data_IF_554284854640
#
_entry.id   IF_554284854640
#
_cell.length_a   1.000
_cell.length_b   1.000
_cell.length_c   1.000
_cell.angle_alpha   90.00
_cell.angle_beta   90.00
_cell.angle_gamma   90.00
#
_symmetry.space_group_name_H-M   'P 1'
#
loop_
_entity.id
_entity.type
_entity.pdbx_description
1 polymer ?
#
# COMPACT_ATOMS: atom_id res chain seq x y z
N UNK A 1 -11.82 1.37 -19.09
CA UNK A 1 -11.36 1.46 -17.65
C UNK A 1 -11.40 2.52 -17.53
N UNK A 2 -11.77 3.11 -16.08
CA UNK A 2 -11.20 4.14 -15.54
C UNK A 2 -9.94 4.34 -15.03
N UNK A 3 -8.97 5.05 -15.31
CA UNK A 3 -7.64 5.03 -14.74
C UNK A 3 -7.83 6.07 -13.55
N UNK A 4 -7.73 5.51 -11.91
CA UNK A 4 -7.30 6.23 -10.96
C UNK A 4 -5.97 6.58 -10.22
N UNK A 5 -5.11 6.41 -10.95
CA UNK A 5 -3.55 6.11 -10.65
C UNK A 5 -2.83 6.27 -11.93
N UNK A 6 -2.08 6.81 -12.39
CA UNK A 6 -1.30 6.95 -13.83
C UNK A 6 -0.12 7.59 -12.87
N UNK A 7 0.85 6.59 -13.38
CA UNK A 7 2.75 7.13 -13.40
C UNK A 7 3.46 6.84 -14.42
N UNK A 8 4.13 8.05 -15.01
CA UNK A 8 4.70 8.49 -16.10
C UNK A 8 6.33 8.65 -15.89
N UNK A 9 7.12 8.31 -16.15
CA UNK A 9 8.64 8.25 -15.74
C UNK A 9 9.31 8.53 -14.37
N UNK A 10 8.69 7.94 -13.53
CA UNK A 10 8.63 8.49 -12.33
C UNK A 10 9.92 7.99 -11.65
N UNK A 11 10.20 9.32 -11.11
CA UNK A 11 11.55 8.87 -10.35
C UNK A 11 12.29 9.86 -9.12
N UNK A 12 13.02 8.91 -8.58
CA UNK A 12 13.42 9.53 -7.23
C UNK A 12 14.93 8.97 -6.90
N UNK A 13 15.56 9.94 -6.50
CA UNK A 13 16.91 10.32 -5.73
C UNK A 13 16.70 10.98 -4.73
N UNK A 14 17.68 10.20 -3.51
CA UNK A 14 18.09 10.58 -2.69
C UNK A 14 19.65 11.17 -2.11
N UNK A 15 19.68 12.42 -2.08
CA UNK A 15 21.15 12.56 -2.16
C UNK A 15 21.90 12.81 -0.79
N UNK A 16 23.10 12.08 -0.71
CA UNK A 16 23.53 12.00 0.55
C UNK A 16 24.96 12.54 0.71
N UNK A 17 25.18 13.30 1.64
CA UNK A 17 26.21 13.95 1.91
C UNK A 17 27.08 13.00 3.04
N UNK A 18 28.55 12.37 2.83
CA UNK A 18 28.88 12.08 3.72
C UNK A 18 30.89 12.77 3.36
N UNK A 19 30.90 12.73 4.62
CA UNK A 19 32.01 13.97 5.42
C UNK A 19 32.24 15.17 5.99
N UNK A 20 32.85 16.08 6.76
CA UNK A 20 32.75 17.26 7.17
C UNK A 20 33.90 18.11 6.54
N UNK A 21 34.91 17.55 5.90
CA UNK A 21 35.90 18.71 5.34
C UNK A 21 35.35 18.53 3.37
N UNK A 22 35.43 17.29 3.52
CA UNK A 22 35.27 16.82 1.54
C UNK A 22 33.92 16.55 1.40
N UNK A 23 32.41 17.46 1.28
CA UNK A 23 31.49 17.04 0.75
C UNK A 23 31.56 15.84 -0.32
N UNK A 24 31.02 14.82 -0.24
CA UNK A 24 31.26 13.69 -1.09
C UNK A 24 30.03 13.49 -1.26
N UNK A 25 29.01 13.79 -2.35
CA UNK A 25 27.59 13.95 -2.83
C UNK A 25 27.34 12.04 -2.92
N UNK A 26 26.43 11.47 -2.41
CA UNK A 26 26.45 9.94 -3.11
C UNK A 26 24.64 9.41 -3.16
N UNK A 27 24.42 9.99 -4.73
CA UNK A 27 23.36 9.69 -4.98
C UNK A 27 22.65 8.03 -4.82
N UNK A 28 21.45 7.92 -4.36
CA UNK A 28 20.99 6.91 -4.35
C UNK A 28 19.19 6.87 -4.98
N UNK A 29 19.18 6.25 -6.39
CA UNK A 29 18.31 6.07 -6.66
C UNK A 29 17.20 5.19 -6.63
N UNK A 30 16.11 5.73 -5.98
CA UNK A 30 15.28 4.56 -5.22
C UNK A 30 14.11 4.24 -6.15
N UNK A 31 13.83 4.75 -6.76
CA UNK A 31 12.54 4.94 -7.98
C UNK A 31 13.47 5.25 -9.84
N UNK A 32 13.80 4.28 -10.37
CA UNK A 32 13.88 4.77 -11.75
C UNK A 32 13.16 5.10 -12.94
N UNK A 33 12.42 6.04 -13.39
CA UNK A 33 11.39 5.98 -14.31
C UNK A 33 10.74 5.30 -14.74
N UNK A 34 9.38 4.85 -13.52
CA UNK A 34 8.31 3.63 -13.56
C UNK A 34 7.07 4.15 -14.22
N UNK A 35 6.67 3.65 -14.92
CA UNK A 35 5.55 3.25 -15.76
C UNK A 35 4.26 2.97 -15.06
N UNK A 36 3.18 3.37 -14.55
CA UNK A 36 2.41 2.03 -14.36
C UNK A 36 0.55 3.03 -14.44
N UNK A 37 -0.50 2.12 -14.38
CA UNK A 37 -1.55 2.78 -13.89
C UNK A 37 -2.30 1.99 -13.43
N UNK A 38 -3.31 2.25 -12.81
CA UNK A 38 -3.72 1.49 -11.64
C UNK A 38 -5.47 1.94 -11.90
N UNK A 39 -6.70 1.11 -12.28
CA UNK A 39 -8.33 1.03 -12.23
C UNK A 39 -8.83 1.33 -11.56
N UNK A 40 -9.54 1.80 -11.67
CA UNK A 40 -11.01 2.02 -10.40
C UNK A 40 -11.80 0.73 -10.13
N UNK A 41 -11.56 0.26 -9.14
CA UNK A 41 -11.77 -0.68 -8.49
C UNK A 41 -11.61 -2.00 -8.48
N UNK A 42 -9.69 -2.08 -9.10
CA UNK A 42 -8.94 -3.12 -8.76
C UNK A 42 -7.93 -3.07 -7.36
N UNK A 43 -7.03 -4.06 -7.24
CA UNK A 43 -6.62 -4.52 -6.38
C UNK A 43 -5.32 -4.44 -7.21
N UNK A 44 -4.31 -3.75 -7.21
CA UNK A 44 -2.87 -3.11 -7.37
C UNK A 44 -2.02 -3.96 -6.59
N UNK A 45 -0.99 -5.11 -7.10
CA UNK A 45 0.45 -5.34 -6.45
C UNK A 45 1.40 -4.44 -6.96
N UNK A 46 2.06 -3.74 -6.20
CA UNK A 46 3.76 -3.52 -6.36
C UNK A 46 4.22 -4.57 -5.54
N UNK A 47 5.34 -5.66 -6.60
CA UNK A 47 5.41 -6.61 -5.91
C UNK A 47 7.54 -6.69 -6.02
N UNK A 48 8.27 -6.71 -4.94
CA UNK A 48 9.81 -6.66 -4.92
C UNK A 48 9.80 -7.10 -3.62
N UNK A 49 11.58 -7.19 -3.79
CA UNK A 49 12.40 -7.45 -2.57
C UNK A 49 11.90 -6.03 -1.48
N UNK A 50 13.07 -6.68 -0.33
CA UNK A 50 12.75 -5.47 0.73
C UNK A 50 14.10 -3.90 -0.44
N UNK A 51 13.96 -3.01 -0.30
CA UNK A 51 14.86 -2.11 -0.86
C UNK A 51 14.35 -1.77 -2.66
N UNK A 52 13.62 -2.75 -2.74
CA UNK A 52 13.20 -2.11 -4.59
C UNK A 52 12.76 -1.11 -5.17
N UNK A 53 11.99 0.05 -4.09
CA UNK A 53 11.50 0.86 -4.29
C UNK A 53 9.90 1.29 -4.02
N UNK A 54 9.46 0.16 -3.69
CA UNK A 54 7.67 0.15 -3.27
C UNK A 54 7.63 0.77 -2.05
N UNK A 55 8.17 1.52 -1.09
CA UNK A 55 7.21 2.03 -0.14
C UNK A 55 7.94 3.69 -0.44
N UNK A 56 8.97 3.65 -1.04
CA UNK A 56 8.97 4.94 -2.17
C UNK A 56 8.08 5.39 -2.97
N UNK A 57 7.57 4.65 -3.92
CA UNK A 57 6.58 4.60 -4.93
C UNK A 57 5.57 5.11 -4.15
N UNK A 58 4.71 3.84 -3.32
CA UNK A 58 3.41 4.47 -2.32
C UNK A 58 3.67 6.02 -1.48
N UNK A 59 4.69 6.81 -1.37
CA UNK A 59 5.03 7.61 -0.17
C UNK A 59 4.75 8.88 -1.60
N UNK A 60 5.46 8.50 -3.05
CA UNK A 60 4.82 9.69 -3.67
C UNK A 60 3.47 9.58 -4.26
N UNK A 61 3.07 8.40 -4.27
CA UNK A 61 1.45 8.34 -5.11
C UNK A 61 0.46 9.58 -3.37
N UNK A 62 0.68 9.08 -2.77
CA UNK A 62 -0.03 9.03 -0.73
C UNK A 62 0.35 10.79 -0.81
N UNK A 63 1.25 11.74 -1.72
CA UNK A 63 1.63 13.19 -1.66
C UNK A 63 2.51 13.00 -0.22
N UNK A 64 3.17 12.26 0.18
CA UNK A 64 4.08 12.10 1.04
C UNK A 64 5.10 12.58 0.99
N UNK A 65 5.56 12.35 -0.41
CA UNK A 65 6.96 12.38 -0.92
C UNK A 65 6.86 13.24 -2.54
N UNK A 66 8.36 14.25 -3.01
CA UNK A 66 7.80 14.87 -4.43
C UNK A 66 8.85 13.82 -5.19
N UNK A 67 8.29 13.59 -6.35
CA UNK A 67 9.38 12.76 -7.34
C UNK A 67 10.62 13.96 -7.52
N UNK A 68 11.45 13.48 -7.98
CA UNK A 68 12.62 14.09 -8.67
C UNK A 68 12.25 14.21 -9.88
N UNK A 69 12.04 13.42 -10.47
CA UNK A 69 11.74 13.24 -12.17
C UNK A 69 10.12 12.95 -12.35
N UNK A 70 9.71 13.08 -13.46
CA UNK A 70 8.25 12.24 -14.06
C UNK A 70 7.37 13.10 -13.36
N UNK A 71 6.15 12.10 -13.55
CA UNK A 71 5.13 12.30 -13.20
C UNK A 71 4.54 11.52 -12.38
N UNK A 72 3.49 11.58 -11.58
CA UNK A 72 2.29 10.83 -10.97
C UNK A 72 0.62 11.95 -10.70
N UNK A 73 -0.35 10.74 -10.91
CA UNK A 73 -1.46 11.63 -10.76
C UNK A 73 -2.08 10.78 -10.33
N UNK A 74 -3.67 11.06 -9.29
CA UNK A 74 -4.03 10.10 -7.95
C UNK A 74 -5.51 11.05 -8.76
N UNK A 75 -6.43 10.11 -8.70
CA UNK A 75 -7.80 10.66 -9.18
C UNK A 75 -8.00 11.73 -10.06
N UNK A 76 -6.84 12.52 -10.92
CA UNK A 76 -6.77 12.84 -11.85
C UNK A 76 -5.77 13.88 -11.59
N UNK A 77 -5.75 14.14 -10.14
CA UNK A 77 -4.80 15.47 -9.42
C UNK A 77 -3.58 15.09 -9.16
N UNK A 78 -2.68 15.83 -9.69
CA UNK A 78 -0.98 15.76 -9.62
C UNK A 78 -0.25 15.60 -8.09
N UNK A 79 0.13 14.57 -7.78
CA UNK A 79 0.41 14.56 -6.35
C UNK A 79 1.23 14.84 -5.82
N UNK A 80 1.79 16.20 -6.62
CA UNK A 80 2.72 17.20 -5.60
C UNK A 80 2.13 18.41 -5.64
N UNK A 81 1.80 18.70 -6.82
CA UNK A 81 0.80 20.18 -6.88
C UNK A 81 -0.50 20.61 -6.58
N UNK A 82 -1.33 19.48 -6.27
CA UNK A 82 -2.48 19.22 -5.85
C UNK A 82 -3.00 18.13 -4.39
N UNK A 83 -1.91 18.10 -3.93
CA UNK A 83 -1.75 17.22 -2.49
C UNK A 83 -3.10 17.25 -1.86
N UNK A 84 -3.72 18.59 -1.64
CA UNK A 84 -4.72 18.73 -0.88
C UNK A 84 -6.32 18.29 -1.27
N UNK A 85 -6.35 17.88 -2.69
CA UNK A 85 -7.35 17.70 -3.68
C UNK A 85 -7.51 16.08 -3.32
N UNK A 86 -6.36 15.58 -2.88
CA UNK A 86 -6.24 13.82 -2.92
C UNK A 86 -6.16 13.57 -1.80
N UNK A 87 -5.74 13.93 -0.56
CA UNK A 87 -5.30 13.73 1.34
C UNK A 87 -6.81 13.63 1.41
N UNK A 88 -8.34 13.93 0.96
CA UNK A 88 -9.36 13.63 1.57
C UNK A 88 -9.97 12.24 0.81
N UNK A 89 -9.42 11.93 -0.23
CA UNK A 89 -9.96 10.98 -1.12
C UNK A 89 -9.73 9.93 -0.82
N UNK A 90 -8.00 9.49 -0.22
CA UNK A 90 -7.35 9.09 -0.30
C UNK A 90 -7.13 8.30 0.98
N UNK A 91 -6.55 7.01 1.74
CA UNK A 91 -6.24 6.87 2.96
C UNK A 91 -4.62 5.72 2.86
N UNK A 92 -3.99 5.69 3.56
CA UNK A 92 -3.04 4.32 3.77
C UNK A 92 -3.00 3.83 5.29
N UNK A 93 -2.48 2.78 4.91
CA UNK A 93 -2.09 1.96 6.24
C UNK A 93 -0.77 1.17 5.97
N UNK A 94 0.19 1.42 6.90
CA UNK A 94 1.60 1.34 7.17
C UNK A 94 1.67 -0.39 7.66
N UNK A 95 2.28 -1.31 7.22
CA UNK A 95 2.84 -2.26 8.29
C UNK A 95 3.47 -1.82 9.47
N UNK A 96 3.08 -2.69 10.70
CA UNK A 96 3.80 -2.45 11.51
C UNK A 96 3.14 -1.73 12.83
N UNK A 97 3.47 -1.17 13.59
CA UNK A 97 2.50 -0.77 15.05
C UNK A 97 2.47 0.82 14.84
N UNK A 98 2.83 1.20 13.52
CA UNK A 98 2.71 2.89 13.35
C UNK A 98 1.55 3.32 13.20
N UNK A 99 1.13 4.58 14.01
CA UNK A 99 -0.43 5.02 13.69
C UNK A 99 -1.01 4.80 14.14
N UNK A 100 -1.61 4.36 15.17
CA UNK A 100 -2.35 4.76 16.30
C UNK A 100 -2.19 4.99 17.93
N UNK A 101 -2.50 5.66 18.49
CA UNK A 101 -2.77 6.23 19.75
C UNK A 101 -2.69 4.81 20.95
N UNK A 102 -1.53 4.18 21.40
CA UNK A 102 -1.56 3.39 22.06
C UNK A 102 -2.29 3.41 23.69
N UNK A 103 -2.04 4.70 24.28
CA UNK A 103 -2.71 4.86 25.52
C UNK A 103 -4.52 5.42 25.05
N UNK A 104 -5.03 5.68 24.03
CA UNK A 104 -6.42 5.30 23.38
C UNK A 104 -6.74 4.07 23.73
N UNK A 105 -8.23 4.10 23.48
CA UNK A 105 -8.72 2.72 23.18
C UNK A 105 -9.08 2.53 21.56
N UNK A 106 -9.52 1.77 20.99
CA UNK A 106 -9.69 1.99 19.55
C UNK A 106 -10.85 2.71 19.68
N UNK A 107 -11.74 2.32 19.65
CA UNK A 107 -12.99 3.39 19.86
C UNK A 107 -12.56 4.95 19.70
N UNK A 108 -11.79 5.22 20.59
CA UNK A 108 -10.84 6.62 20.66
C UNK A 108 -10.24 7.22 19.69
N UNK A 109 -9.44 6.28 19.23
CA UNK A 109 -8.39 6.44 18.29
C UNK A 109 -9.32 6.65 17.07
N UNK A 110 -10.25 5.88 16.73
CA UNK A 110 -11.34 6.11 15.78
C UNK A 110 -11.95 7.19 15.60
N UNK A 111 -12.41 7.80 17.00
CA UNK A 111 -13.28 8.97 16.92
C UNK A 111 -12.20 10.50 16.63
N UNK A 112 -10.81 10.08 17.20
CA UNK A 112 -9.88 10.95 17.03
C UNK A 112 -9.60 11.23 15.73
N UNK A 113 -8.85 10.45 14.53
CA UNK A 113 -8.98 10.64 12.82
C UNK A 113 -10.14 10.58 12.50
N UNK A 114 -11.57 10.58 13.09
CA UNK A 114 -12.85 11.50 12.33
C UNK A 114 -13.06 12.45 12.46
N UNK A 115 -12.26 13.16 13.62
CA UNK A 115 -12.25 14.21 13.80
C UNK A 115 -11.01 15.10 13.38
N UNK A 116 -9.99 14.45 12.94
CA UNK A 116 -8.87 15.37 12.11
C UNK A 116 -9.44 15.43 10.07
N UNK A 117 -10.41 14.56 10.13
CA UNK A 117 -10.84 14.35 9.00
C UNK A 117 -12.30 15.19 8.82
N UNK A 118 -12.59 15.91 9.87
CA UNK A 118 -13.88 16.92 10.10
C UNK A 118 -15.29 15.80 9.86
N UNK A 119 -15.22 14.93 10.13
CA UNK A 119 -16.25 14.09 10.49
C UNK A 119 -16.54 13.97 11.83
N UNK A 120 -18.11 14.54 12.36
CA UNK A 120 -18.54 14.81 13.58
C UNK A 120 -19.71 14.26 13.96
N UNK A 121 -20.16 14.34 15.80
CA UNK A 121 -21.22 13.52 15.99
C UNK A 121 -21.62 12.29 15.96
N UNK A 122 -22.96 12.19 15.42
CA UNK A 122 -23.34 11.02 15.27
C UNK A 122 -22.62 10.46 13.85
N UNK A 123 -22.49 10.99 13.00
CA UNK A 123 -21.92 9.96 12.10
C UNK A 123 -20.36 9.56 12.11
N UNK A 124 -19.90 10.42 13.00
CA UNK A 124 -18.02 9.71 13.14
C UNK A 124 -18.39 8.62 14.43
N UNK A 125 -19.42 8.88 15.06
CA UNK A 125 -20.09 7.06 15.94
C UNK A 125 -20.49 6.21 15.00
N UNK A 126 -20.89 6.58 14.24
CA UNK A 126 -22.21 5.68 13.58
C UNK A 126 -20.76 4.88 12.74
N UNK A 127 -20.11 5.66 11.93
CA UNK A 127 -18.65 5.19 11.20
C UNK A 127 -17.73 4.30 11.68
N UNK A 128 -17.34 4.74 13.27
CA UNK A 128 -16.79 3.97 14.12
C UNK A 128 -16.92 2.87 14.39
N UNK A 129 -18.03 2.55 14.88
CA UNK A 129 -18.64 1.26 14.83
C UNK A 129 -18.84 0.77 13.96
N UNK A 130 -19.14 1.06 12.80
CA UNK A 130 -19.20 0.05 11.54
C UNK A 130 -17.64 -0.65 11.17
N UNK A 131 -16.74 -0.08 11.14
CA UNK A 131 -15.38 0.11 11.17
C UNK A 131 -14.63 -1.03 11.76
N UNK A 132 -15.19 -0.95 13.58
CA UNK A 132 -14.79 -1.61 14.48
C UNK A 132 -15.40 -3.17 14.12
N UNK A 133 -16.73 -3.16 14.07
CA UNK A 133 -17.48 -4.29 13.53
C UNK A 133 -16.54 -5.03 12.23
N UNK A 134 -16.27 -4.26 11.06
CA UNK A 134 -15.29 -4.73 9.76
C UNK A 134 -14.37 -5.40 10.44
N UNK A 135 -13.34 -4.77 11.50
CA UNK A 135 -12.38 -5.03 11.36
C UNK A 135 -12.44 -6.33 12.52
N UNK A 136 -13.61 -6.28 12.99
CA UNK A 136 -13.53 -7.57 14.38
C UNK A 136 -13.06 -7.22 16.06
N UNK A 137 -13.20 -5.94 16.31
CA UNK A 137 -12.42 -5.39 17.54
C UNK A 137 -13.73 -4.85 18.59
N UNK A 138 -14.72 -4.82 18.13
CA UNK A 138 -16.42 -4.81 18.84
C UNK A 138 -15.68 -4.81 19.96
N UNK A 139 -15.97 -6.34 20.68
CA UNK A 139 -15.42 -6.81 22.26
C UNK A 139 -14.43 -6.17 22.51
N UNK A 140 -13.53 -5.58 22.16
CA UNK A 140 -12.29 -4.51 22.83
C UNK A 140 -12.07 -3.28 22.23
N UNK A 141 -12.93 -2.37 22.15
CA UNK A 141 -13.22 -1.38 21.47
C UNK A 141 -12.88 -0.42 21.89
N UNK A 142 -13.38 -0.78 23.79
CA UNK A 142 -12.94 0.29 24.99
C UNK A 142 -11.93 0.01 25.71
N UNK A 143 -11.13 -1.16 25.01
CA UNK A 143 -9.57 -1.43 26.13
C UNK A 143 -8.62 -0.36 25.35
N UNK A 144 -7.41 -0.55 25.85
CA UNK A 144 -6.13 0.94 25.99
C UNK A 144 -5.75 -0.49 24.54
N UNK A 145 -5.64 0.39 23.88
CA UNK A 145 -4.28 -0.24 22.59
C UNK A 145 -3.25 -0.72 22.87
N UNK A 146 -2.72 -0.46 23.72
CA UNK A 146 -1.14 -0.94 24.11
C UNK A 146 -1.52 -2.49 24.82
N UNK A 147 -2.73 -3.04 25.26
CA UNK A 147 -3.40 -3.91 25.10
C UNK A 147 -3.54 -5.11 24.34
N UNK A 148 -3.27 -4.54 22.83
CA UNK A 148 -3.92 -4.97 22.12
C UNK A 148 -2.33 -6.37 21.48
N UNK A 149 -3.07 -7.30 20.70
CA UNK A 149 -2.09 -8.45 19.91
C UNK A 149 -1.71 -7.67 18.63
N UNK A 150 -0.43 -7.36 18.09
CA UNK A 150 0.13 -7.38 16.78
C UNK A 150 -0.84 -7.13 15.45
N UNK A 151 -1.67 -8.35 15.40
CA UNK A 151 -2.83 -8.76 14.75
C UNK A 151 -4.02 -7.40 15.09
N UNK A 152 -4.26 -7.56 16.29
CA UNK A 152 -5.84 -6.32 16.65
C UNK A 152 -5.41 -5.24 16.58
N UNK A 153 -4.02 -4.57 16.45
CA UNK A 153 -3.28 -3.20 15.83
C UNK A 153 -3.33 -3.25 14.47
N UNK A 154 -2.82 -4.05 13.75
CA UNK A 154 -2.89 -4.10 12.20
C UNK A 154 -4.40 -3.96 11.80
N UNK A 155 -5.52 -4.59 12.47
CA UNK A 155 -6.97 -4.36 12.04
C UNK A 155 -7.54 -2.96 12.63
N UNK A 156 -6.85 -2.41 13.38
CA UNK A 156 -7.06 -0.64 13.84
C UNK A 156 -6.57 -0.08 12.83
N UNK A 157 -5.16 -0.38 12.65
CA UNK A 157 -4.89 0.49 11.52
C UNK A 157 -5.59 1.13 9.77
N UNK A 158 -6.33 -0.28 9.57
CA UNK A 158 -7.06 -0.64 8.60
C UNK A 158 -8.47 0.14 8.72
N UNK A 159 -8.92 -0.53 10.06
CA UNK A 159 -10.07 0.30 10.73
C UNK A 159 -10.25 2.13 10.08
N UNK A 160 -9.00 2.72 10.98
CA UNK A 160 -8.53 4.05 10.45
C UNK A 160 -8.05 4.69 9.06
N UNK A 161 -7.37 3.69 8.50
CA UNK A 161 -7.45 3.82 7.29
C UNK A 161 -8.91 3.80 6.33
N UNK A 162 -9.33 3.30 6.74
CA UNK A 162 -11.08 3.85 6.18
C UNK A 162 -11.89 4.65 6.84
N UNK A 163 -11.51 5.49 7.73
CA UNK A 163 -12.22 6.39 8.81
C UNK A 163 -12.94 7.53 7.58
N UNK A 164 -12.30 7.89 6.85
CA UNK A 164 -12.53 9.20 5.82
C UNK A 164 -13.47 8.82 4.37
N UNK A 165 -13.98 7.33 4.74
CA UNK A 165 -14.56 7.06 3.22
C UNK A 165 -13.15 6.61 1.80
N UNK A 166 -12.56 6.69 1.88
CA UNK A 166 -11.55 7.07 1.00
C UNK A 166 -11.89 6.06 -0.79
N UNK A 167 -11.64 6.69 -1.53
CA UNK A 167 -11.59 6.12 -2.72
C UNK A 167 -10.75 5.27 -2.93
N UNK A 168 -9.63 5.68 -2.82
CA UNK A 168 -8.44 4.72 -3.06
C UNK A 168 -7.93 4.05 -1.41
N UNK A 169 -7.41 3.20 -0.84
CA UNK A 169 -6.21 2.82 0.01
C UNK A 169 -5.25 2.18 -0.57
N UNK A 170 -3.78 3.02 0.00
CA UNK A 170 -2.40 2.15 0.03
C UNK A 170 -2.25 1.61 1.21
N UNK A 171 -1.64 0.24 1.03
CA UNK A 171 -1.53 -0.29 2.08
C UNK A 171 -0.11 -1.01 1.93
N UNK A 172 0.87 -0.59 2.79
CA UNK A 172 2.65 -1.29 2.32
C UNK A 172 2.90 -2.20 3.41
N UNK A 173 3.01 -3.31 2.60
CA UNK A 173 3.01 -4.70 2.89
C UNK A 173 2.77 -4.91 4.42
N UNK A 174 0.94 -5.14 4.15
CA UNK A 174 0.24 -4.90 5.30
C UNK A 174 0.33 -6.30 6.28
N UNK A 175 -0.08 -7.10 5.52
CA UNK A 175 0.61 -8.72 6.16
C UNK A 175 1.12 -8.84 6.84
N UNK A 176 3.08 -8.30 7.02
CA UNK A 176 4.07 -8.48 7.54
C UNK A 176 3.90 -8.40 9.12
N UNK A 177 4.20 -9.40 10.01
CA UNK A 177 4.50 -9.75 11.22
C UNK A 177 2.84 -10.31 11.61
N UNK A 178 2.17 -10.65 11.18
CA UNK A 178 1.16 -11.47 10.85
C UNK A 178 1.64 -12.84 11.52
N UNK A 179 0.59 -13.66 12.29
CA UNK A 179 0.15 -14.95 12.28
C UNK A 179 -0.63 -15.70 10.80
N UNK A 180 -0.45 -16.33 10.43
CA UNK A 180 -1.33 -17.15 9.31
C UNK A 180 -3.02 -17.12 8.98
N UNK A 181 -3.61 -16.45 10.47
CA UNK A 181 -5.13 -16.06 10.70
C UNK A 181 -5.42 -15.28 10.40
N UNK A 182 -4.53 -14.18 10.91
CA UNK A 182 -4.32 -12.75 10.80
C UNK A 182 -4.10 -12.02 9.64
N UNK A 183 -3.14 -12.94 8.80
CA UNK A 183 -3.21 -12.56 7.61
C UNK A 183 -4.53 -12.94 6.24
N UNK A 184 -5.40 -14.10 6.94
CA UNK A 184 -6.43 -14.55 6.24
C UNK A 184 -7.03 -13.43 6.24
N UNK A 185 -7.69 -12.64 7.63
CA UNK A 185 -8.69 -12.00 7.52
C UNK A 185 -8.33 -10.84 6.97
N UNK A 186 -7.10 -10.49 7.08
CA UNK A 186 -6.90 -9.18 6.37
C UNK A 186 -6.91 -9.05 5.14
N UNK A 187 -6.31 -10.67 4.24
CA UNK A 187 -6.59 -10.66 2.56
C UNK A 187 -8.66 -10.25 2.32
N UNK A 188 -9.27 -10.86 3.47
CA UNK A 188 -10.84 -11.09 3.32
C UNK A 188 -11.00 -9.61 3.33
N UNK A 189 -10.99 -8.99 4.64
CA UNK A 189 -11.05 -7.16 4.48
C UNK A 189 -10.75 -6.66 3.01
N UNK A 190 -9.44 -6.67 2.39
CA UNK A 190 -9.07 -6.45 1.39
C UNK A 190 -10.39 -6.44 0.40
N UNK A 191 -10.20 -7.83 0.38
CA UNK A 191 -11.36 -8.55 -1.10
C UNK A 191 -12.56 -7.79 -0.99
N UNK A 192 -13.41 -7.73 0.18
CA UNK A 192 -14.55 -6.98 0.97
C UNK A 192 -14.12 -5.42 0.45
N UNK A 193 -13.21 -4.30 0.49
CA UNK A 193 -12.91 -3.14 -0.11
C UNK A 193 -13.37 -3.27 -1.54
N UNK A 194 -12.96 -4.45 -2.37
CA UNK A 194 -12.47 -4.35 -3.66
C UNK A 194 -14.06 -4.40 -3.81
N UNK A 195 -15.05 -5.59 -3.83
CA UNK A 195 -16.57 -6.02 -3.63
C UNK A 195 -17.64 -4.60 -3.29
N UNK A 196 -16.97 -3.89 -1.97
CA UNK A 196 -17.15 -2.42 -2.33
C UNK A 196 -17.05 -1.16 -3.48
N UNK A 197 -16.43 -1.92 -4.22
CA UNK A 197 -16.07 -0.56 -5.33
C UNK A 197 -14.68 0.36 -5.09
N UNK A 198 -14.03 -0.04 -3.85
CA UNK A 198 -13.07 0.62 -3.27
C UNK A 198 -11.70 0.08 -4.64
N UNK A 199 -10.61 1.03 -4.96
CA UNK A 199 -9.41 0.64 -5.38
C UNK A 199 -8.19 0.33 -4.76
N UNK A 200 -7.76 -0.43 -4.23
CA UNK A 200 -6.47 -0.70 -3.70
C UNK A 200 -5.27 -1.17 -4.42
N UNK A 201 -4.24 -0.07 -3.55
CA UNK A 201 -3.05 -0.08 -4.58
C UNK A 201 -1.87 -0.85 -3.00
N UNK A 202 -1.33 -2.47 -3.00
CA UNK A 202 -1.09 -3.00 -1.81
C UNK A 202 0.46 -2.81 -2.46
N UNK A 203 1.65 -2.85 -1.72
CA UNK A 203 2.80 -3.51 -1.55
C UNK A 203 2.81 -5.07 -0.83
N UNK A 204 3.91 -5.76 -1.75
CA UNK A 204 4.22 -6.86 -0.82
C UNK A 204 5.49 -7.67 -1.32
N UNK A 205 6.20 -8.31 -0.14
CA UNK A 205 7.31 -9.45 -0.98
C UNK A 205 6.88 -10.99 -0.87
N UNK A 206 5.51 -10.78 -0.95
CA UNK A 206 5.12 -12.22 -0.53
C UNK A 206 4.62 -12.62 -1.93
N UNK A 207 4.96 -13.51 -2.83
CA UNK A 207 4.33 -13.86 -4.03
C UNK A 207 3.15 -14.61 -3.99
N UNK A 208 2.56 -15.39 -3.33
CA UNK A 208 1.25 -16.13 -3.11
C UNK A 208 0.19 -14.59 -2.50
N UNK A 209 0.46 -13.69 -1.84
CA UNK A 209 -0.32 -12.50 -1.25
C UNK A 209 -0.89 -12.01 -2.64
N UNK A 210 0.25 -11.31 -3.78
CA UNK A 210 -0.06 -11.07 -4.69
C UNK A 210 -1.00 -12.15 -5.84
N UNK A 211 -0.41 -12.79 -5.88
CA UNK A 211 -1.34 -14.50 -6.38
C UNK A 211 -2.64 -14.38 -5.93
N UNK A 212 -3.18 -14.49 -4.64
CA UNK A 212 -4.03 -14.35 -4.35
C UNK A 212 -5.17 -13.41 -4.15
N UNK A 213 -4.55 -12.13 -3.91
CA UNK A 213 -5.11 -10.97 -3.95
C UNK A 213 -5.44 -10.10 -5.63
N UNK A 214 -4.35 -9.62 -5.88
CA UNK A 214 -4.28 -9.03 -7.38
C UNK A 214 -5.24 -9.47 -8.56
N UNK A 215 -5.23 -8.39 -8.41
CA UNK A 215 -5.64 -8.38 -10.53
C UNK A 215 -4.56 -8.22 -11.17
N UNK A 216 -4.01 -7.34 -10.84
CA UNK A 216 -2.46 -7.04 -11.79
C UNK A 216 -1.64 -6.69 -10.95
N UNK A 217 0.05 -6.80 -11.12
CA UNK A 217 0.75 -7.10 -10.40
C UNK A 217 2.00 -6.70 -11.34
N UNK A 218 2.44 -5.21 -10.70
CA UNK A 218 3.84 -4.61 -11.14
C UNK A 218 5.19 -5.61 -10.41
N UNK A 219 6.29 -6.01 -11.25
CA UNK A 219 7.18 -6.48 -10.33
C UNK A 219 8.44 -5.25 -10.46
N UNK A 220 8.64 -4.91 -9.27
CA UNK A 220 9.64 -3.94 -9.26
C UNK A 220 11.02 -4.40 -8.41
N UNK A 221 12.43 -4.57 -9.25
CA UNK A 221 13.45 -4.48 -8.85
C UNK A 221 14.40 -2.90 -9.17
N UNK A 222 15.15 -3.14 -8.00
CA UNK A 222 15.84 -1.94 -8.25
C UNK A 222 15.46 -0.94 -8.77
N UNK A 223 14.65 -0.31 -8.43
CA UNK A 223 13.80 0.62 -8.67
C UNK A 223 12.88 1.48 -10.49
N UNK A 224 13.25 -0.35 -10.64
CA UNK A 224 12.78 -0.36 -12.18
C UNK A 224 11.34 -1.41 -12.23
N UNK A 225 10.01 -1.31 -12.66
CA UNK A 225 9.68 -1.99 -13.41
C UNK A 225 9.52 -3.17 -14.60
N UNK A 226 9.66 -4.20 -13.79
CA UNK A 226 10.42 -5.48 -14.92
C UNK A 226 9.52 -6.48 -15.42
N UNK A 227 8.29 -6.42 -15.36
CA UNK A 227 7.06 -7.49 -15.62
C UNK A 227 5.73 -6.23 -14.87
N UNK A 228 4.69 -6.33 -15.85
CA UNK A 228 3.72 -6.55 -15.27
C UNK A 228 2.06 -6.63 -15.93
N UNK A 229 1.65 -7.79 -15.27
CA UNK A 229 0.66 -8.73 -15.89
C UNK A 229 -0.60 -8.94 -14.83
N UNK A 230 -1.26 -9.67 -15.08
CA UNK A 230 -2.41 -10.37 -14.03
C UNK A 230 -1.32 -11.62 -13.45
N UNK A 231 -1.85 -11.87 -12.14
CA UNK A 231 -1.15 -12.74 -11.93
C UNK A 231 -0.69 -14.27 -12.89
N UNK A 232 -1.66 -14.60 -13.81
CA UNK A 232 -1.63 -15.58 -14.52
C UNK A 232 -1.50 -15.40 -15.87
N UNK A 233 -0.85 -14.07 -16.64
CA UNK A 233 -0.35 -13.55 -17.45
C UNK A 233 1.18 -13.54 -17.34
N UNK A 234 1.36 -13.01 -16.26
CA UNK A 234 3.18 -13.10 -15.35
C UNK A 234 3.61 -14.81 -15.39
N UNK A 235 2.54 -15.60 -14.97
CA UNK A 235 2.77 -16.63 -14.94
C UNK A 235 3.07 -18.04 -16.47
N UNK A 236 1.97 -17.56 -17.22
CA UNK A 236 1.85 -17.68 -18.79
C UNK A 236 3.49 -17.45 -19.40
N UNK A 237 3.52 -16.14 -19.60
CA UNK A 237 4.50 -15.48 -19.79
C UNK A 237 5.75 -16.13 -19.80
N UNK A 238 6.44 -16.01 -18.44
CA UNK A 238 7.62 -15.87 -18.04
C UNK A 238 7.77 -17.31 -17.00
N UNK A 239 6.94 -18.07 -16.73
CA UNK A 239 6.92 -19.19 -16.22
C UNK A 239 7.50 -20.46 -17.39
N UNK A 240 8.19 -21.64 -16.76
CA UNK A 240 8.69 -22.72 -17.67
C UNK A 240 7.53 -23.19 -18.31
N UNK A 241 7.99 -23.35 -19.73
CA UNK A 241 6.53 -24.06 -20.42
C UNK A 241 6.49 -25.52 -20.18
N UNK A 242 5.12 -25.71 -20.04
CA UNK A 242 4.52 -27.02 -20.27
C UNK A 242 4.72 -27.35 -18.34
N UNK A 243 4.91 -26.67 -17.41
CA UNK A 243 4.79 -26.80 -15.88
C UNK A 243 3.54 -25.59 -15.33
N UNK A 244 3.02 -25.94 -14.69
CA UNK A 244 2.17 -24.98 -13.36
C UNK A 244 3.69 -24.28 -12.97
N UNK A 245 3.47 -22.73 -13.46
CA UNK A 245 4.35 -21.91 -12.15
C UNK A 245 3.69 -21.28 -11.58
N UNK A 246 4.40 -21.38 -10.48
CA UNK A 246 4.23 -20.22 -9.00
C UNK A 246 4.76 -18.84 -9.67
N UNK A 247 4.29 -17.89 -9.20
CA UNK A 247 4.62 -16.39 -9.07
C UNK A 247 6.04 -16.57 -8.24
N UNK A 248 6.22 -17.28 -7.47
CA UNK A 248 7.59 -17.38 -6.94
C UNK A 248 9.09 -17.55 -8.00
N UNK A 249 8.75 -18.91 -9.31
CA UNK A 249 9.39 -19.27 -10.05
C UNK A 249 9.56 -17.98 -11.20
N UNK A 250 8.23 -17.21 -11.14
CA UNK A 250 8.75 -16.16 -12.32
C UNK A 250 9.50 -15.21 -12.22
N UNK A 251 9.20 -14.79 -10.66
CA UNK A 251 9.81 -13.43 -9.62
C UNK A 251 11.66 -14.43 -9.90
N UNK A 252 11.91 -15.35 -8.99
CA UNK A 252 13.40 -15.74 -9.67
C UNK A 252 13.95 -15.52 -11.08
N UNK A 253 12.60 -16.05 -11.95
CA UNK A 253 13.53 -16.11 -13.44
C UNK A 253 13.99 -14.49 -13.85
N UNK A 254 12.55 -13.69 -13.73
CA UNK A 254 13.01 -12.55 -14.33
C UNK A 254 14.37 -11.51 -13.51
N UNK A 255 14.22 -11.54 -11.87
CA UNK A 255 15.87 -11.25 -11.12
C UNK A 255 17.15 -11.63 -11.77
N UNK A 256 16.85 -13.06 -11.92
CA UNK A 256 18.29 -13.63 -12.98
C UNK A 256 18.79 -13.62 -14.60
N UNK A 257 17.40 -12.94 -14.90
CA UNK A 257 17.57 -12.20 -15.99
C UNK A 257 18.35 -10.73 -16.37
N UNK A 258 17.74 -10.26 -15.02
CA UNK A 258 18.46 -8.82 -15.06
C UNK A 258 19.97 -8.92 -14.67
N UNK A 259 20.52 -9.84 -13.66
CA UNK A 259 21.69 -10.02 -13.48
C UNK A 259 22.59 -10.23 -14.38
N UNK A 260 22.06 -10.50 -15.71
CA UNK A 260 23.57 -10.57 -16.39
C UNK A 260 23.29 -9.63 -17.45
#
# INVERSE_FOLDING_TARGET
>A
MEKVIEVKELKRDYITTKGWFLRKKNTLTAVDGIDFCVNKGEIFGLLGENGAGKTTTIKMLITLLAPTEGMCKVLGFDTYKEADKIREKINFVFGGEMGVYRRLSARDNLLYFAGLYKIKGEEAKKRTEELLKLVELEDAADRLVETYSKGMIQRLQIARGLINDPQIVFMDEPTVGLDPLGANMLRDIIRKLKADGRTVLLTTHYMQEADELCDRIAIINKGKIIAMDTPNGLKQGYGKKGLDSTLEQVFLTLIKKEGK
#
